data_IF_846348855896
#
_entry.id   IF_846348855896
#
_cell.length_a   1.000
_cell.length_b   1.000
_cell.length_c   1.000
_cell.angle_alpha   90.00
_cell.angle_beta   90.00
_cell.angle_gamma   90.00
#
_symmetry.space_group_name_H-M   'P 1'
#
loop_
_entity.id
_entity.type
_entity.pdbx_description
1 polymer ?
#
# COMPACT_ATOMS: atom_id res chain seq x y z
N UNK A 1 -6.16 -8.20 19.76
CA UNK A 1 -5.68 -6.98 19.56
C UNK A 1 -6.95 -6.38 20.75
N UNK A 2 -6.58 -5.36 21.69
CA UNK A 2 -7.70 -5.15 22.34
C UNK A 2 -8.24 -3.73 21.46
N UNK A 3 -9.04 -3.52 21.40
CA UNK A 3 -10.00 -2.77 21.27
C UNK A 3 -9.46 -1.24 21.08
N UNK A 4 -9.08 -0.87 22.62
CA UNK A 4 -8.05 0.27 22.79
C UNK A 4 -7.20 0.79 22.14
N UNK A 5 -6.49 0.12 20.98
CA UNK A 5 -5.24 0.29 20.40
C UNK A 5 -5.72 0.93 18.83
N UNK A 6 -6.30 0.20 18.15
CA UNK A 6 -7.57 0.67 17.46
C UNK A 6 -8.32 2.35 17.14
N UNK A 7 -8.73 1.81 18.75
CA UNK A 7 -9.35 3.18 18.97
C UNK A 7 -8.41 4.61 18.92
N UNK A 8 -7.01 4.25 19.84
CA UNK A 8 -5.68 5.27 19.76
C UNK A 8 -5.58 5.94 18.55
N UNK A 9 -5.20 4.90 17.59
CA UNK A 9 -5.28 5.71 15.91
C UNK A 9 -6.34 6.43 15.28
N UNK A 10 -7.51 6.03 15.59
CA UNK A 10 -8.58 6.67 15.37
C UNK A 10 -9.41 8.04 16.03
N UNK A 11 -8.61 7.76 17.24
CA UNK A 11 -8.73 9.06 18.72
C UNK A 11 -7.54 10.00 18.31
N UNK A 12 -6.46 9.96 17.11
CA UNK A 12 -6.07 10.70 17.12
C UNK A 12 -6.13 12.21 16.27
N UNK A 13 -7.25 12.22 15.59
CA UNK A 13 -8.12 13.35 14.97
C UNK A 13 -8.62 13.62 16.24
N UNK A 14 -9.38 13.01 16.98
CA UNK A 14 -10.13 13.68 18.05
C UNK A 14 -8.97 14.67 19.18
N UNK A 15 -8.13 14.15 19.37
CA UNK A 15 -6.95 14.62 20.03
C UNK A 15 -6.49 15.50 19.63
N UNK A 16 -6.29 15.88 17.73
CA UNK A 16 -5.14 16.86 17.26
C UNK A 16 -6.31 17.78 16.90
N UNK A 17 -7.62 17.68 16.84
CA UNK A 17 -8.47 18.65 16.19
C UNK A 17 -9.89 19.05 17.59
N UNK A 18 -9.98 18.19 18.70
CA UNK A 18 -10.84 18.30 19.59
C UNK A 18 -12.39 18.36 18.84
N UNK A 19 -12.86 17.62 17.73
CA UNK A 19 -14.21 17.86 17.28
C UNK A 19 -15.57 18.17 18.17
N UNK A 20 -16.39 18.41 17.38
CA UNK A 20 -17.78 18.96 18.20
C UNK A 20 -18.71 18.17 17.82
N UNK A 21 -18.28 17.30 16.41
CA UNK A 21 -19.36 16.40 15.90
C UNK A 21 -18.17 15.57 14.30
N UNK A 22 -19.16 14.40 14.47
CA UNK A 22 -18.44 13.74 13.35
C UNK A 22 -19.57 13.38 12.06
N UNK A 23 -19.13 13.21 10.71
CA UNK A 23 -19.73 12.83 9.66
C UNK A 23 -19.34 11.66 9.22
N UNK A 24 -20.09 10.12 9.28
CA UNK A 24 -19.27 9.17 8.99
C UNK A 24 -19.60 8.66 7.46
N UNK A 25 -18.32 8.37 6.75
CA UNK A 25 -18.53 8.47 4.97
C UNK A 25 -18.68 6.78 4.69
N UNK A 26 -19.37 6.34 4.39
CA UNK A 26 -19.45 4.47 3.74
C UNK A 26 -19.65 4.51 2.24
N UNK A 27 -18.25 4.14 1.59
CA UNK A 27 -18.15 3.23 0.32
C UNK A 27 -19.19 2.59 0.18
N UNK A 28 -20.45 2.64 -0.44
CA UNK A 28 -21.45 1.58 -0.87
C UNK A 28 -20.86 0.53 -1.77
N UNK A 29 -20.05 0.48 -2.49
CA UNK A 29 -19.32 -0.72 -3.33
C UNK A 29 -18.49 -1.56 -2.51
N UNK A 30 -18.11 -0.86 -1.31
CA UNK A 30 -17.53 -1.53 -0.26
C UNK A 30 -17.14 -0.94 0.76
N UNK A 31 -18.85 -1.40 1.50
CA UNK A 31 -18.62 -0.83 2.82
C UNK A 31 -17.99 -1.16 4.24
N UNK A 32 -17.52 -2.50 4.14
CA UNK A 32 -15.93 -2.45 5.30
C UNK A 32 -17.01 -2.46 6.45
N UNK A 33 -17.55 -3.44 6.60
CA UNK A 33 -18.75 -3.42 7.75
C UNK A 33 -17.71 -3.09 9.14
N UNK A 34 -17.14 -4.46 9.13
CA UNK A 34 -16.08 -4.28 10.59
C UNK A 34 -15.50 -3.05 11.00
N UNK A 35 -14.86 -2.27 9.58
CA UNK A 35 -14.18 -0.84 10.16
C UNK A 35 -15.19 -0.25 10.49
N UNK A 36 -16.29 0.22 9.67
CA UNK A 36 -17.27 1.00 10.09
C UNK A 36 -17.71 1.00 11.50
N UNK A 37 -17.74 -0.06 11.90
CA UNK A 37 -18.24 -0.57 13.47
C UNK A 37 -17.16 0.32 14.15
N UNK A 38 -15.95 -0.11 14.32
CA UNK A 38 -14.30 0.28 14.95
C UNK A 38 -15.36 2.18 14.95
N UNK A 39 -15.24 2.47 14.02
CA UNK A 39 -15.50 4.36 13.50
C UNK A 39 -16.58 4.86 14.34
N UNK A 40 -17.63 3.72 14.47
CA UNK A 40 -19.05 3.90 15.34
C UNK A 40 -19.08 3.59 16.58
N UNK A 41 -17.92 3.04 17.12
CA UNK A 41 -17.28 2.92 18.70
C UNK A 41 -16.54 3.94 19.01
N UNK A 42 -15.58 4.71 18.37
CA UNK A 42 -15.00 5.73 18.60
C UNK A 42 -15.85 6.96 18.96
N UNK A 43 -16.95 7.18 17.88
CA UNK A 43 -17.62 8.37 18.04
C UNK A 43 -18.41 8.35 19.25
N UNK A 44 -19.16 6.95 19.56
CA UNK A 44 -19.99 6.78 20.53
C UNK A 44 -19.29 7.26 22.01
N UNK A 45 -17.72 6.53 22.64
CA UNK A 45 -16.93 6.79 23.32
C UNK A 45 -16.71 8.35 22.98
N UNK A 46 -16.23 8.83 22.20
CA UNK A 46 -16.19 10.15 22.74
C UNK A 46 -17.59 11.09 22.29
N UNK A 47 -18.58 9.93 22.12
CA UNK A 47 -19.66 11.26 23.00
C UNK A 47 -20.69 11.84 21.79
N UNK A 48 -20.01 12.13 20.44
CA UNK A 48 -20.08 12.92 19.55
C UNK A 48 -21.34 12.90 18.68
N UNK A 49 -22.28 13.90 18.64
CA UNK A 49 -23.47 13.77 17.71
C UNK A 49 -22.89 13.67 15.89
N UNK A 50 -23.51 12.92 15.58
CA UNK A 50 -23.31 12.42 13.63
C UNK A 50 -24.23 11.64 13.33
N UNK A 51 -23.86 11.58 12.38
CA UNK A 51 -24.86 10.97 11.17
C UNK A 51 -23.79 10.00 10.08
N UNK A 52 -24.48 9.08 8.99
CA UNK A 52 -23.43 8.23 8.31
C UNK A 52 -24.49 8.66 7.14
N UNK A 53 -23.14 8.70 5.89
CA UNK A 53 -23.60 8.82 4.83
C UNK A 53 -23.08 7.63 3.54
N UNK A 54 -24.33 7.12 2.96
CA UNK A 54 -23.80 5.99 2.05
C UNK A 54 -23.16 6.44 0.96
N UNK A 55 -22.16 6.90 0.41
CA UNK A 55 -21.73 7.41 -1.12
C UNK A 55 -21.77 6.35 -2.04
N UNK A 56 -21.39 6.92 -3.27
CA UNK A 56 -21.59 6.13 -4.42
C UNK A 56 -22.73 5.12 -4.55
N UNK A 57 -23.90 5.77 -4.25
CA UNK A 57 -25.03 4.90 -4.38
C UNK A 57 -25.34 4.77 -6.03
N UNK A 58 -24.71 5.66 -6.88
CA UNK A 58 -24.91 5.30 -8.32
C UNK A 58 -24.41 4.19 -8.52
N UNK A 59 -23.44 3.27 -8.36
CA UNK A 59 -22.75 2.18 -8.37
C UNK A 59 -23.37 1.19 -7.82
N UNK A 60 -24.47 1.11 -7.08
CA UNK A 60 -24.96 -0.08 -6.25
C UNK A 60 -26.52 -0.04 -6.23
N UNK A 61 -27.26 -1.15 -6.30
CA UNK A 61 -28.07 -1.48 -5.92
C UNK A 61 -29.34 -0.42 -5.10
N UNK A 62 -30.34 -0.35 -5.05
CA UNK A 62 -31.09 0.63 -3.91
C UNK A 62 -30.68 -0.72 -2.66
N UNK A 63 -31.34 -1.80 -2.54
CA UNK A 63 -31.20 -2.72 -1.65
C UNK A 63 -30.03 -3.05 -0.93
N UNK A 64 -28.97 -2.35 -0.95
CA UNK A 64 -27.58 -2.53 -0.51
C UNK A 64 -27.46 -1.61 0.43
N UNK A 65 -28.31 0.05 0.79
CA UNK A 65 -28.52 0.56 2.08
C UNK A 65 -29.05 -0.10 3.02
N UNK A 66 -29.85 -1.37 2.64
CA UNK A 66 -31.14 -1.87 4.06
C UNK A 66 -29.89 -3.03 4.30
N UNK A 67 -29.06 -3.49 3.73
CA UNK A 67 -28.53 -4.62 4.01
C UNK A 67 -27.11 -3.47 5.09
N UNK A 68 -26.62 -2.67 4.82
CA UNK A 68 -25.75 -1.75 5.29
C UNK A 68 -26.27 -1.50 6.61
N UNK A 69 -27.55 -0.72 6.55
CA UNK A 69 -28.20 0.20 7.65
C UNK A 69 -28.68 -1.45 8.92
N UNK A 70 -28.46 -2.37 8.08
CA UNK A 70 -29.05 -3.87 9.19
C UNK A 70 -27.55 -4.06 9.85
N UNK A 71 -26.82 -4.48 9.13
CA UNK A 71 -25.25 -4.49 9.77
C UNK A 71 -24.61 -3.72 10.52
N UNK A 72 -24.87 -2.62 10.73
CA UNK A 72 -24.60 -1.30 11.43
C UNK A 72 -25.40 -0.84 12.23
N UNK A 73 -26.83 -1.46 12.18
CA UNK A 73 -27.86 -1.09 13.41
C UNK A 73 -28.40 0.49 13.29
N UNK A 74 -27.58 1.16 11.89
CA UNK A 74 -27.97 2.57 11.97
C UNK A 74 -28.71 3.36 10.45
N UNK A 75 -29.31 4.21 10.25
CA UNK A 75 -29.75 4.87 9.71
C UNK A 75 -28.71 5.64 8.25
N UNK A 76 -28.94 5.61 7.20
CA UNK A 76 -27.72 5.86 6.55
C UNK A 76 -28.15 7.10 5.25
N UNK A 77 -28.09 8.09 5.38
CA UNK A 77 -28.18 8.78 3.69
C UNK A 77 -27.93 8.61 3.23
N UNK A 78 -28.31 8.03 2.12
CA UNK A 78 -28.41 7.73 0.85
C UNK A 78 -27.26 9.07 -0.24
N UNK A 79 -26.23 8.77 -0.75
CA UNK A 79 -25.68 9.86 -2.14
C UNK A 79 -24.95 9.15 -2.79
N UNK A 80 -24.77 10.38 -4.01
CA UNK A 80 -23.84 9.96 -5.05
C UNK A 80 -23.44 11.58 -4.97
N UNK A 81 -22.21 11.76 -4.44
CA UNK A 81 -21.73 13.06 -4.14
C UNK A 81 -21.18 13.77 -5.58
N UNK A 82 -20.48 13.09 -6.14
CA UNK A 82 -19.74 13.30 -7.52
C UNK A 82 -21.15 13.69 -8.12
N UNK A 83 -22.22 13.43 -8.60
CA UNK A 83 -23.25 13.62 -9.37
C UNK A 83 -24.06 14.43 -8.77
N UNK A 84 -23.65 14.99 -7.61
CA UNK A 84 -24.76 16.04 -6.85
C UNK A 84 -26.15 15.24 -6.13
N UNK A 85 -25.92 14.06 -5.74
CA UNK A 85 -27.23 13.57 -5.53
C UNK A 85 -27.02 13.20 -4.20
N UNK A 86 -28.14 13.52 -3.20
CA UNK A 86 -28.15 13.30 -1.94
C UNK A 86 -27.53 14.62 -1.56
N UNK A 87 -26.88 15.63 -1.97
CA UNK A 87 -26.59 16.97 -1.25
C UNK A 87 -27.31 17.75 -0.48
N UNK A 88 -28.44 17.76 -0.96
CA UNK A 88 -29.89 18.97 -0.41
C UNK A 88 -30.19 18.01 1.03
N UNK A 89 -30.39 16.48 1.23
CA UNK A 89 -30.33 16.04 2.27
C UNK A 89 -29.33 15.63 3.55
N UNK A 90 -27.81 16.39 2.91
CA UNK A 90 -27.03 15.84 3.61
C UNK A 90 -26.85 17.68 4.32
N UNK A 91 -27.10 18.79 3.49
CA UNK A 91 -26.92 19.98 3.96
C UNK A 91 -28.24 20.61 5.07
N UNK A 92 -29.44 19.76 4.98
CA UNK A 92 -29.94 19.80 6.27
C UNK A 92 -30.03 18.92 7.13
N UNK A 93 -29.36 18.17 7.08
CA UNK A 93 -28.93 17.31 8.27
C UNK A 93 -27.72 17.75 8.81
N UNK A 94 -26.67 18.38 8.35
CA UNK A 94 -25.74 19.12 9.11
C UNK A 94 -26.46 20.16 9.97
N UNK A 95 -27.21 20.81 9.32
CA UNK A 95 -27.97 22.18 10.16
C UNK A 95 -28.67 21.38 11.12
N UNK A 96 -29.45 20.29 10.95
CA UNK A 96 -30.17 19.70 12.56
C UNK A 96 -29.33 18.98 13.21
N UNK A 97 -28.24 18.58 12.90
CA UNK A 97 -27.02 17.58 14.13
C UNK A 97 -26.09 18.51 14.63
N UNK A 98 -26.05 19.63 13.99
CA UNK A 98 -24.40 20.52 14.78
C UNK A 98 -25.02 22.15 14.82
N UNK A 99 -24.24 22.30 16.12
CA UNK A 99 -24.38 23.91 16.31
C UNK A 99 -23.50 25.17 15.35
N UNK A 100 -24.12 26.14 15.29
CA UNK A 100 -22.77 26.90 14.55
C UNK A 100 -21.45 27.10 15.25
N UNK A 101 -20.58 27.03 14.38
CA UNK A 101 -19.42 27.19 15.34
C UNK A 101 -18.85 25.90 15.05
N UNK A 102 -19.36 24.22 15.04
CA UNK A 102 -18.85 23.13 15.65
C UNK A 102 -17.82 23.11 14.34
N UNK A 103 -17.06 21.98 15.25
CA UNK A 103 -15.75 21.40 14.11
C UNK A 103 -16.39 19.74 13.74
N UNK A 104 -16.43 19.66 12.66
CA UNK A 104 -17.33 18.69 11.97
C UNK A 104 -15.79 17.46 11.71
N UNK A 105 -15.60 16.52 12.31
CA UNK A 105 -14.51 15.34 11.61
C UNK A 105 -15.13 14.44 10.24
N UNK A 106 -15.06 14.73 9.24
CA UNK A 106 -15.48 14.04 7.93
C UNK A 106 -14.25 12.27 7.96
N UNK A 107 -15.15 11.47 8.73
CA UNK A 107 -14.84 10.09 9.03
C UNK A 107 -14.67 9.53 8.04
N UNK A 108 -14.20 8.07 7.41
CA UNK A 108 -14.83 7.14 6.92
C UNK A 108 -12.94 6.63 6.06
N UNK A 109 -13.17 5.36 5.16
CA UNK A 109 -12.23 4.82 4.90
C UNK A 109 -11.52 5.63 3.51
N UNK A 110 -10.74 5.21 3.23
CA UNK A 110 -9.96 5.65 1.53
C UNK A 110 -10.97 5.19 0.60
N UNK A 111 -11.59 6.25 0.04
CA UNK A 111 -11.83 6.74 -1.61
C UNK A 111 -13.78 6.20 -0.89
N UNK A 112 -13.94 6.40 0.25
CA UNK A 112 -15.35 6.68 0.69
C UNK A 112 -16.18 8.01 -0.25
N UNK A 113 -15.29 9.15 -0.46
CA UNK A 113 -15.47 10.25 -0.97
C UNK A 113 -15.19 11.72 0.07
N UNK A 114 -14.77 11.75 1.16
CA UNK A 114 -14.73 12.52 2.13
C UNK A 114 -14.51 14.25 1.32
N UNK A 115 -13.44 14.14 0.58
CA UNK A 115 -12.48 15.48 0.50
C UNK A 115 -13.44 15.79 -0.58
N UNK A 116 -14.16 14.79 -1.54
CA UNK A 116 -14.83 15.08 -2.63
C UNK A 116 -16.48 16.06 -2.24
N UNK A 117 -16.82 15.31 -0.81
CA UNK A 117 -18.31 15.95 -0.19
C UNK A 117 -17.95 17.28 0.03
N UNK A 118 -16.27 17.59 0.59
CA UNK A 118 -15.79 19.08 1.32
C UNK A 118 -16.05 19.73 0.42
N UNK A 119 -15.58 19.36 -1.10
CA UNK A 119 -15.12 20.14 -1.94
C UNK A 119 -16.59 20.29 -2.80
N UNK A 120 -17.70 19.83 -2.86
CA UNK A 120 -18.87 20.23 -3.40
C UNK A 120 -19.58 20.92 -1.96
N UNK A 121 -19.73 21.02 -0.82
CA UNK A 121 -20.20 21.57 0.56
C UNK A 121 -19.50 22.75 0.03
N UNK A 122 -17.80 23.15 0.03
CA UNK A 122 -17.25 24.85 -0.30
C UNK A 122 -17.45 25.20 -1.85
N UNK A 123 -17.87 24.31 -2.43
CA UNK A 123 -17.75 24.99 -3.63
C UNK A 123 -16.79 25.11 -4.94
N UNK A 124 -15.65 24.90 -3.94
CA UNK A 124 -14.55 24.73 -4.86
C UNK A 124 -13.15 23.23 -4.80
N UNK A 125 -13.06 23.27 -6.41
CA UNK A 125 -12.44 21.85 -6.66
C UNK A 125 -11.63 21.94 -5.42
N UNK A 126 -10.83 20.58 -4.86
CA UNK A 126 -10.26 20.02 -4.27
C UNK A 126 -9.60 19.12 -4.72
N UNK A 127 -8.31 18.73 -4.39
CA UNK A 127 -7.21 17.46 -5.18
C UNK A 127 -8.30 16.49 -4.42
N UNK A 128 -9.05 16.17 -5.47
CA UNK A 128 -9.59 14.59 -5.53
C UNK A 128 -9.01 13.63 -5.89
N UNK A 129 -8.73 12.24 -5.88
CA UNK A 129 -7.93 11.30 -6.60
C UNK A 129 -8.44 10.27 -6.15
N UNK A 130 -8.12 9.05 -7.07
CA UNK A 130 -8.68 7.35 -6.62
C UNK A 130 -7.21 6.43 -6.02
N UNK A 131 -6.35 7.52 -5.49
CA UNK A 131 -4.97 7.37 -5.31
C UNK A 131 -5.13 7.01 -3.73
N UNK A 132 -4.60 6.18 -2.74
CA UNK A 132 -4.10 6.03 -1.52
C UNK A 132 -3.42 7.68 -1.47
N UNK A 133 -4.12 8.27 -0.25
CA UNK A 133 -2.99 9.44 0.34
C UNK A 133 -3.40 10.67 -0.72
N UNK A 134 -4.70 10.72 -0.92
CA UNK A 134 -4.57 12.02 -1.57
C UNK A 134 -5.21 13.48 -0.60
N UNK A 135 -5.79 12.86 1.08
CA UNK A 135 -5.81 13.66 2.03
C UNK A 135 -4.85 13.43 3.00
N UNK A 136 -3.26 13.56 2.87
CA UNK A 136 -2.21 13.71 3.95
C UNK A 136 -2.44 13.78 4.88
N UNK A 137 -2.90 14.69 5.26
CA UNK A 137 -2.78 15.88 6.43
C UNK A 137 -4.75 16.28 7.13
N UNK A 138 -4.76 15.94 8.44
CA UNK A 138 -6.20 16.83 8.70
C UNK A 138 -6.34 18.47 8.28
N UNK A 139 -7.38 18.52 7.41
CA UNK A 139 -7.38 19.92 6.75
C UNK A 139 -8.89 20.28 6.96
N UNK A 140 -8.67 21.62 7.73
CA UNK A 140 -9.99 21.77 8.12
C UNK A 140 -10.06 22.84 6.91
N UNK A 141 -11.52 23.09 6.77
CA UNK A 141 -12.23 23.79 5.88
C UNK A 141 -13.28 24.87 6.03
N UNK A 142 -13.36 26.12 6.05
CA UNK A 142 -15.04 26.69 6.34
C UNK A 142 -15.99 26.16 5.21
N UNK A 143 -16.97 25.90 5.88
CA UNK A 143 -18.35 25.98 5.25
C UNK A 143 -19.36 26.52 6.22
N UNK A 144 -19.67 28.00 5.82
CA UNK A 144 -20.74 28.71 6.50
C UNK A 144 -20.43 28.83 7.76
N UNK A 145 -21.01 28.84 8.87
CA UNK A 145 -20.69 28.94 10.33
C UNK A 145 -19.83 27.52 10.83
N UNK A 146 -19.72 26.68 10.32
CA UNK A 146 -18.61 25.08 10.49
C UNK A 146 -17.39 25.08 9.88
N UNK A 147 -16.66 24.09 10.71
CA UNK A 147 -15.60 24.22 10.08
C UNK A 147 -15.35 22.90 9.78
N UNK A 148 -15.18 22.25 8.37
CA UNK A 148 -15.26 20.88 8.16
C UNK A 148 -13.59 20.10 8.28
N UNK A 149 -13.36 19.14 9.25
CA UNK A 149 -12.01 18.62 8.79
C UNK A 149 -11.92 17.85 7.99
N UNK A 150 -11.19 17.67 6.86
CA UNK A 150 -10.70 16.38 6.04
C UNK A 150 -10.00 15.46 7.05
N UNK A 151 -10.15 14.11 7.02
CA UNK A 151 -9.70 13.17 7.70
C UNK A 151 -9.05 12.71 6.83
N UNK A 152 -7.72 11.76 7.15
CA UNK A 152 -6.93 11.34 6.16
C UNK A 152 -7.59 9.86 6.20
N UNK A 153 -8.17 9.41 4.59
CA UNK A 153 -8.44 8.10 4.47
C UNK A 153 -7.86 6.75 5.04
N UNK A 154 -8.02 6.62 6.12
CA UNK A 154 -7.73 5.01 7.33
C UNK A 154 -8.23 3.84 6.00
N UNK A 155 -7.32 3.49 5.35
CA UNK A 155 -7.60 1.58 5.45
C UNK A 155 -7.41 1.12 6.57
N UNK A 156 -8.40 0.88 7.61
CA UNK A 156 -8.49 0.21 8.82
C UNK A 156 -8.77 -1.35 8.18
N UNK A 157 -8.22 -2.47 7.78
CA UNK A 157 -8.50 -3.73 7.58
C UNK A 157 -8.52 -4.30 8.70
N UNK A 158 -10.02 -4.18 9.41
CA UNK A 158 -10.17 -4.89 10.51
C UNK A 158 -10.42 -6.61 10.47
N UNK A 159 -10.64 -6.85 9.31
CA UNK A 159 -10.59 -8.40 8.90
C UNK A 159 -8.97 -9.30 8.80
N UNK A 160 -8.06 -8.07 8.74
CA UNK A 160 -6.52 -8.88 8.98
C UNK A 160 -6.48 -8.23 10.62
N UNK A 161 -5.84 -8.94 11.44
CA UNK A 161 -5.08 -8.61 12.00
C UNK A 161 -3.99 -7.23 11.97
N UNK A 162 -4.26 -6.23 12.25
CA UNK A 162 -2.93 -5.32 11.95
C UNK A 162 -1.90 -5.72 12.49
N UNK A 163 -0.82 -6.02 11.89
CA UNK A 163 0.48 -6.62 11.69
C UNK A 163 0.21 -7.41 13.41
N UNK A 164 0.10 -8.56 14.11
CA UNK A 164 0.39 -9.41 15.29
C UNK A 164 2.16 -8.93 15.23
N UNK A 165 2.42 -7.86 16.28
CA UNK A 165 4.04 -8.19 16.78
C UNK A 165 4.02 -9.92 17.14
N UNK A 166 5.61 -10.08 16.73
CA UNK A 166 5.67 -11.39 17.41
C UNK A 166 5.52 -11.60 18.42
N UNK A 167 4.57 -12.96 18.76
CA UNK A 167 4.69 -12.89 20.02
C UNK A 167 5.50 -13.62 20.89
N UNK A 168 6.23 -12.82 21.94
CA UNK A 168 7.59 -13.04 22.70
C UNK A 168 7.30 -12.96 24.51
N UNK A 169 6.18 -13.54 24.56
CA UNK A 169 5.73 -13.00 25.70
C UNK A 169 6.01 -14.75 26.57
N UNK A 170 6.37 -15.53 26.00
CA UNK A 170 6.94 -16.75 25.86
C UNK A 170 8.23 -16.87 26.68
N UNK A 171 8.88 -16.18 26.20
CA UNK A 171 10.51 -16.01 25.50
C UNK A 171 10.88 -15.51 27.40
N UNK A 172 11.64 -15.88 28.07
CA UNK A 172 12.47 -15.57 29.39
C UNK A 172 14.08 -14.81 29.22
N UNK A 173 14.31 -15.04 28.40
CA UNK A 173 15.92 -14.03 28.02
C UNK A 173 15.69 -13.79 27.04
N UNK A 174 17.12 -12.88 26.33
CA UNK A 174 16.77 -11.87 25.06
C UNK A 174 17.56 -12.61 24.02
N UNK A 175 17.79 -13.70 24.45
CA UNK A 175 18.53 -15.33 23.50
C UNK A 175 17.06 -15.67 23.03
N UNK A 176 16.48 -15.98 23.49
CA UNK A 176 15.26 -16.88 23.77
C UNK A 176 14.66 -15.61 22.13
N UNK A 177 14.53 -14.66 22.72
CA UNK A 177 13.66 -13.83 21.64
C UNK A 177 14.26 -13.52 20.30
N UNK A 178 15.63 -13.57 20.48
CA UNK A 178 16.82 -13.57 19.14
C UNK A 178 16.41 -14.48 18.50
N UNK A 179 16.19 -15.74 19.32
CA UNK A 179 16.33 -17.51 18.32
C UNK A 179 14.82 -17.20 18.00
N UNK A 180 13.31 -16.57 18.25
CA UNK A 180 12.17 -16.68 17.95
C UNK A 180 12.13 -15.93 16.75
N UNK A 181 12.79 -14.49 16.88
CA UNK A 181 12.91 -13.38 15.53
C UNK A 181 13.28 -14.60 14.22
N UNK A 182 14.60 -14.86 14.66
CA UNK A 182 15.17 -15.64 13.45
C UNK A 182 14.77 -16.59 12.73
N UNK A 183 13.76 -17.39 13.81
CA UNK A 183 12.82 -18.72 13.48
C UNK A 183 11.86 -18.71 12.93
N UNK A 184 11.06 -17.39 12.87
CA UNK A 184 9.82 -16.33 12.38
C UNK A 184 10.38 -16.00 10.96
N UNK A 185 11.85 -15.33 10.80
CA UNK A 185 11.52 -15.11 9.10
C UNK A 185 12.33 -16.49 8.72
N UNK A 186 12.88 -17.45 8.97
CA UNK A 186 13.11 -18.93 8.52
C UNK A 186 12.00 -19.42 7.84
N UNK A 187 11.01 -19.31 8.88
CA UNK A 187 9.57 -19.97 8.64
C UNK A 187 9.00 -19.35 7.45
N UNK A 188 9.02 -18.28 7.06
CA UNK A 188 9.06 -17.62 5.86
C UNK A 188 9.44 -17.85 5.02
N UNK A 189 10.46 -18.19 5.05
CA UNK A 189 11.44 -18.47 3.73
C UNK A 189 10.92 -19.94 3.22
N UNK A 190 10.98 -20.68 4.40
CA UNK A 190 10.44 -22.31 4.00
C UNK A 190 8.58 -22.30 3.56
N UNK A 191 7.84 -21.23 3.97
CA UNK A 191 6.58 -21.00 3.25
C UNK A 191 6.78 -20.94 2.26
N UNK A 192 7.32 -19.94 1.56
CA UNK A 192 8.09 -19.57 0.32
C UNK A 192 8.42 -20.72 -0.79
N UNK A 193 9.15 -21.40 -0.26
CA UNK A 193 10.04 -22.60 -1.08
C UNK A 193 8.84 -23.43 -0.98
N UNK A 194 7.90 -23.66 -0.44
CA UNK A 194 6.88 -24.56 -0.66
C UNK A 194 5.61 -24.19 -1.46
N UNK A 195 5.19 -22.95 -2.03
CA UNK A 195 4.17 -22.39 -2.68
C UNK A 195 4.92 -21.93 -3.72
N UNK A 196 5.98 -20.83 -3.47
CA UNK A 196 6.11 -20.15 -4.71
C UNK A 196 7.10 -20.43 -6.02
N UNK A 197 7.44 -21.67 -5.62
CA UNK A 197 8.28 -22.13 -6.70
C UNK A 197 7.87 -22.14 -8.30
N UNK A 198 6.47 -22.79 -8.22
CA UNK A 198 5.42 -22.62 -10.26
C UNK A 198 5.65 -21.11 -10.34
N UNK A 199 5.59 -20.29 -9.93
CA UNK A 199 4.99 -18.69 -10.37
C UNK A 199 6.86 -18.08 -10.23
N UNK A 200 8.00 -18.37 -9.54
CA UNK A 200 9.33 -18.06 -9.57
C UNK A 200 9.53 -18.76 -11.06
N UNK A 201 9.93 -19.63 -11.50
CA UNK A 201 9.88 -20.65 -12.49
C UNK A 201 9.16 -19.67 -13.69
N UNK A 202 7.72 -19.20 -13.59
CA UNK A 202 6.83 -19.21 -14.81
C UNK A 202 8.03 -17.43 -15.20
N UNK A 203 8.20 -16.85 -13.94
CA UNK A 203 9.22 -15.10 -14.13
C UNK A 203 10.20 -15.46 -14.38
N UNK A 204 11.11 -16.56 -14.04
CA UNK A 204 12.58 -16.96 -14.63
C UNK A 204 12.28 -17.03 -16.34
N UNK A 205 11.41 -18.19 -16.62
CA UNK A 205 11.35 -18.09 -17.95
C UNK A 205 11.24 -16.67 -18.79
N UNK A 206 10.20 -16.18 -18.50
CA UNK A 206 9.94 -14.80 -18.93
C UNK A 206 11.68 -13.85 -19.20
N UNK A 207 12.05 -13.60 -17.68
CA UNK A 207 12.99 -13.06 -18.16
C UNK A 207 14.20 -13.57 -18.61
N UNK A 208 14.58 -14.99 -18.60
CA UNK A 208 15.32 -15.20 -19.95
C UNK A 208 15.55 -15.03 -20.92
N UNK A 209 13.78 -15.36 -21.45
CA UNK A 209 13.70 -15.18 -22.91
C UNK A 209 13.72 -13.61 -23.66
N UNK A 210 13.49 -12.65 -22.38
CA UNK A 210 13.70 -11.23 -22.75
C UNK A 210 14.53 -10.81 -22.52
N UNK A 211 15.55 -11.14 -21.31
CA UNK A 211 16.78 -10.73 -21.73
C UNK A 211 17.87 -10.74 -22.54
N UNK A 212 17.39 -12.76 -22.98
CA UNK A 212 18.46 -12.74 -24.51
C UNK A 212 17.55 -12.04 -25.82
N UNK A 213 17.15 -10.73 -25.82
CA UNK A 213 16.34 -9.96 -27.04
C UNK A 213 16.77 -8.61 -26.32
N UNK A 214 17.79 -9.04 -25.40
CA UNK A 214 17.99 -6.98 -25.47
C UNK A 214 17.18 -6.31 -24.21
N UNK A 215 16.38 -6.60 -23.58
CA UNK A 215 14.83 -5.96 -22.94
C UNK A 215 15.71 -5.98 -21.72
N UNK A 216 15.15 -4.64 -21.14
CA UNK A 216 15.37 -4.30 -19.57
C UNK A 216 14.85 -4.66 -18.47
N UNK A 217 14.99 -4.91 -17.64
CA UNK A 217 14.37 -5.24 -16.12
C UNK A 217 14.20 -3.69 -15.27
N UNK A 218 13.25 -3.38 -15.28
CA UNK A 218 13.23 -1.78 -14.13
C UNK A 218 12.00 -2.49 -13.07
N UNK A 219 12.71 -2.59 -11.85
CA UNK A 219 12.64 -3.00 -10.45
C UNK A 219 12.23 -1.57 -9.55
N UNK A 220 10.74 -1.66 -8.87
CA UNK A 220 10.90 -1.05 -7.67
C UNK A 220 10.28 -1.27 -6.48
N UNK A 221 10.08 -0.80 -5.64
CA UNK A 221 9.55 -0.46 -4.36
C UNK A 221 9.42 0.50 -3.56
N UNK A 222 8.46 0.41 -2.49
CA UNK A 222 9.26 1.45 -1.19
C UNK A 222 9.10 1.00 0.03
N UNK A 223 9.69 1.73 1.08
CA UNK A 223 10.07 1.76 1.70
C UNK A 223 10.94 0.33 2.57
N UNK A 224 10.58 -0.24 3.04
CA UNK A 224 11.40 -2.18 3.56
C UNK A 224 11.29 -2.01 2.15
N UNK A 225 10.21 -2.61 1.73
CA UNK A 225 10.11 -3.01 -0.23
C UNK A 225 11.47 -2.57 -1.30
N UNK A 226 11.73 -1.15 -0.97
CA UNK A 226 12.66 -0.57 -1.33
C UNK A 226 13.78 -1.66 -1.88
N UNK A 227 14.36 -2.10 -0.30
CA UNK A 227 15.71 -2.51 0.00
C UNK A 227 15.66 -3.40 -0.75
N UNK A 228 14.93 -4.25 -0.81
CA UNK A 228 14.66 -5.86 -2.08
C UNK A 228 15.02 -5.30 -3.45
N UNK A 229 14.30 -4.18 -3.53
CA UNK A 229 14.88 -3.86 -5.14
C UNK A 229 15.73 -3.21 -5.16
N UNK A 230 16.53 -2.98 -4.31
CA UNK A 230 17.93 -2.36 -4.49
C UNK A 230 18.81 -3.28 -4.44
N UNK A 231 18.67 -4.70 -3.24
CA UNK A 231 19.19 -5.89 -3.40
C UNK A 231 19.15 -6.54 -5.09
N UNK A 232 18.16 -6.52 -5.57
CA UNK A 232 17.68 -7.09 -6.73
C UNK A 232 18.72 -6.74 -7.92
N UNK A 233 18.87 -5.15 -7.85
CA UNK A 233 19.96 -4.72 -8.70
C UNK A 233 21.41 -4.97 -8.26
N UNK A 234 21.43 -4.97 -6.83
CA UNK A 234 22.92 -5.28 -6.84
C UNK A 234 23.21 -6.79 -7.12
N UNK A 235 22.71 -7.96 -6.93
CA UNK A 235 22.58 -9.15 -6.82
C UNK A 235 22.76 -8.80 -8.68
N UNK A 236 22.02 -8.35 -9.66
CA UNK A 236 21.68 -8.42 -11.11
C UNK A 236 22.91 -7.76 -11.46
N UNK A 237 24.30 -6.99 -10.66
CA UNK A 237 25.23 -6.15 -11.64
C UNK A 237 26.29 -7.63 -11.54
N UNK A 238 26.18 -8.60 -10.12
CA UNK A 238 27.15 -9.60 -10.02
C UNK A 238 26.30 -10.84 -10.46
N UNK A 239 25.22 -10.78 -11.02
CA UNK A 239 24.91 -11.62 -11.76
C UNK A 239 25.06 -11.45 -13.55
N UNK A 240 25.46 -10.36 -13.98
CA UNK A 240 24.91 -9.96 -15.34
C UNK A 240 23.88 -10.04 -15.57
N UNK A 241 23.07 -10.00 -15.13
CA UNK A 241 21.52 -9.26 -15.48
C UNK A 241 21.03 -7.38 -15.46
N UNK A 242 20.66 -6.90 -16.45
CA UNK A 242 20.64 -5.90 -16.86
C UNK A 242 19.63 -5.39 -15.76
N UNK A 243 19.43 -4.81 -14.67
CA UNK A 243 18.35 -4.52 -13.38
C UNK A 243 18.39 -2.87 -13.52
N UNK A 244 17.57 -2.20 -13.51
CA UNK A 244 17.47 -0.54 -13.41
C UNK A 244 16.90 -0.63 -12.00
N UNK A 245 17.07 0.23 -10.92
CA UNK A 245 16.01 0.25 -10.00
C UNK A 245 16.05 1.60 -9.66
N UNK A 246 14.83 1.79 -9.24
CA UNK A 246 13.53 3.00 -9.45
C UNK A 246 13.70 3.19 -7.77
N UNK A 247 13.67 3.61 -6.84
CA UNK A 247 13.29 3.65 -4.91
C UNK A 247 13.38 5.26 -4.86
N UNK A 248 12.20 5.05 -3.96
CA UNK A 248 12.15 6.60 -2.89
C UNK A 248 13.44 6.59 -2.09
N UNK A 249 14.10 7.64 -1.79
CA UNK A 249 15.52 7.50 -1.02
C UNK A 249 15.03 6.64 0.15
N UNK A 250 15.62 5.85 1.01
CA UNK A 250 15.41 5.12 2.32
C UNK A 250 14.87 6.03 3.01
N UNK A 251 15.47 7.51 3.45
CA UNK A 251 15.67 7.96 4.57
C UNK A 251 14.29 8.99 4.53
N UNK A 252 13.85 9.24 3.24
CA UNK A 252 12.30 9.81 3.23
C UNK A 252 11.53 8.90 3.29
N UNK A 253 11.54 7.23 3.08
CA UNK A 253 10.26 6.67 2.81
C UNK A 253 10.08 5.84 4.30
N UNK A 254 10.87 6.21 5.33
CA UNK A 254 10.27 5.68 5.99
C UNK A 254 8.75 6.51 7.18
N UNK A 255 8.88 7.71 7.87
CA UNK A 255 7.83 8.13 8.11
C UNK A 255 6.80 8.85 6.84
N UNK A 256 8.11 9.45 6.02
CA UNK A 256 7.40 10.69 5.27
C UNK A 256 6.64 9.91 4.19
N UNK A 257 6.31 8.51 3.77
CA UNK A 257 5.66 8.14 2.66
C UNK A 257 4.31 8.54 2.92
N UNK A 258 3.67 9.42 4.07
CA UNK A 258 2.53 9.75 4.49
C UNK A 258 2.56 11.28 4.42
N UNK A 259 3.63 12.31 3.87
CA UNK A 259 3.63 13.35 4.57
C UNK A 259 3.26 13.95 3.12
N UNK A 260 2.54 14.92 2.78
CA UNK A 260 2.28 16.13 1.82
C UNK A 260 3.33 16.36 1.19
N UNK A 261 3.46 16.38 -0.02
CA UNK A 261 4.71 16.14 -1.30
C UNK A 261 5.22 14.59 -1.43
N UNK A 262 5.63 14.05 -0.25
CA UNK A 262 6.04 12.59 -0.61
C UNK A 262 5.55 11.60 -2.10
N UNK A 263 3.82 12.29 -1.57
CA UNK A 263 3.13 11.09 -2.56
C UNK A 263 2.79 12.28 -3.84
N UNK A 264 3.11 13.16 -4.06
CA UNK A 264 3.19 13.99 -5.24
C UNK A 264 4.45 13.66 -6.47
N UNK A 265 5.47 13.38 -5.11
CA UNK A 265 6.98 13.33 -5.52
C UNK A 265 6.77 11.43 -5.98
N UNK A 266 6.49 10.70 -5.14
CA UNK A 266 6.49 9.70 -5.82
C UNK A 266 5.43 8.66 -7.11
N UNK A 267 4.57 9.76 -7.01
CA UNK A 267 3.68 9.58 -8.19
C UNK A 267 4.34 10.64 -9.65
N UNK A 268 4.69 11.52 -9.62
CA UNK A 268 6.18 12.23 -10.32
C UNK A 268 7.12 11.35 -10.78
N UNK A 269 7.37 10.34 -9.74
CA UNK A 269 8.57 9.33 -9.84
C UNK A 269 8.22 8.31 -10.63
N UNK A 270 7.17 7.76 -10.50
CA UNK A 270 6.01 6.49 -11.00
C UNK A 270 6.23 6.90 -12.71
N UNK A 271 5.61 8.00 -13.12
CA UNK A 271 5.57 8.63 -13.97
C UNK A 271 6.37 8.50 -14.68
N UNK A 272 7.72 9.37 -14.35
CA UNK A 272 9.22 9.27 -14.94
C UNK A 272 9.46 8.03 -15.04
N UNK A 273 9.86 7.28 -14.00
CA UNK A 273 10.20 5.81 -13.97
C UNK A 273 9.44 5.12 -15.64
N UNK A 274 7.93 5.16 -15.75
CA UNK A 274 7.33 4.82 -16.68
C UNK A 274 8.11 5.45 -18.18
N UNK A 275 8.61 6.71 -18.77
CA UNK A 275 9.09 6.98 -19.55
C UNK A 275 10.25 6.02 -20.07
N UNK A 276 11.12 5.85 -19.28
CA UNK A 276 11.93 4.64 -19.46
C UNK A 276 11.98 3.27 -20.03
N UNK A 277 10.16 3.03 -19.93
CA UNK A 277 9.77 1.68 -20.24
C UNK A 277 9.49 1.65 -21.53
N UNK A 278 10.26 0.39 -22.27
CA UNK A 278 9.34 -0.16 -23.87
C UNK A 278 9.10 -1.44 -24.00
N UNK A 279 8.42 -1.35 -24.73
CA UNK A 279 7.28 -2.83 -25.03
C UNK A 279 8.27 -3.59 -24.91
N UNK A 280 7.33 -4.66 -23.88
CA UNK A 280 8.02 -6.35 -23.59
C UNK A 280 10.11 -6.03 -22.79
N UNK A 281 9.75 -5.18 -22.37
CA UNK A 281 10.61 -4.76 -21.01
C UNK A 281 9.85 -5.39 -19.62
N UNK A 282 10.51 -5.90 -18.78
CA UNK A 282 10.36 -6.35 -17.72
C UNK A 282 10.09 -5.24 -16.21
N UNK A 283 8.83 -5.25 -15.98
CA UNK A 283 8.30 -4.50 -14.91
C UNK A 283 8.29 -5.30 -13.33
N UNK A 284 9.16 -4.64 -12.44
CA UNK A 284 8.85 -5.56 -11.19
C UNK A 284 8.31 -4.77 -10.19
N UNK A 285 7.19 -4.71 -9.37
CA UNK A 285 6.82 -4.02 -8.37
C UNK A 285 7.14 -5.18 -7.13
N UNK A 286 7.75 -4.57 -5.89
CA UNK A 286 7.67 -5.07 -4.76
C UNK A 286 7.01 -4.27 -3.58
N UNK A 287 6.07 -5.42 -3.40
CA UNK A 287 5.26 -4.54 -1.87
C UNK A 287 4.57 -5.75 -1.31
N UNK A 288 5.21 -5.77 -0.06
CA UNK A 288 4.49 -6.48 1.13
C UNK A 288 2.84 -6.43 0.78
N UNK A 289 1.98 -5.37 1.24
CA UNK A 289 0.90 -5.44 1.39
C UNK A 289 0.16 -5.35 0.04
N UNK A 290 0.81 -4.97 -0.67
CA UNK A 290 0.18 -4.87 -2.08
C UNK A 290 -0.28 -3.34 -2.23
N UNK A 291 -0.58 -2.92 -1.77
CA UNK A 291 -1.19 -1.20 -0.85
C UNK A 291 -0.65 -0.09 -1.55
N UNK A 292 0.81 -0.61 -1.99
CA UNK A 292 2.00 0.60 -2.29
C UNK A 292 1.34 1.51 -3.40
N UNK A 293 0.73 3.15 -3.70
CA UNK A 293 -0.16 3.49 -4.52
C UNK A 293 1.32 3.14 -5.54
N UNK A 294 2.62 4.15 -5.19
CA UNK A 294 3.54 4.20 -5.94
C UNK A 294 4.06 3.39 -6.96
N UNK A 295 3.98 1.88 -6.26
CA UNK A 295 4.44 0.82 -7.01
C UNK A 295 3.01 -0.19 -7.93
N UNK A 296 1.82 0.16 -7.41
CA UNK A 296 0.77 0.03 -8.23
C UNK A 296 0.93 0.64 -9.87
N UNK A 297 0.83 2.55 -9.69
CA UNK A 297 0.94 3.27 -11.03
C UNK A 297 2.09 2.99 -11.64
N UNK A 298 3.44 2.97 -10.95
CA UNK A 298 4.53 2.24 -12.10
C UNK A 298 3.97 1.19 -13.14
N UNK A 299 3.13 -0.24 -12.26
CA UNK A 299 2.89 -1.28 -13.29
C UNK A 299 2.13 -0.86 -13.87
N UNK A 300 0.75 0.04 -13.34
CA UNK A 300 -0.26 0.19 -14.35
C UNK A 300 0.35 0.98 -15.39
N UNK A 301 1.30 1.85 -15.30
CA UNK A 301 1.84 3.12 -16.63
C UNK A 301 2.38 1.96 -17.69
N UNK A 302 3.23 1.08 -17.38
CA UNK A 302 4.09 0.00 -17.56
C UNK A 302 3.67 -0.74 -18.17
N UNK A 303 2.69 -1.57 -18.06
CA UNK A 303 1.10 -1.80 -18.48
C UNK A 303 0.34 -1.99 -20.21
N UNK A 304 0.63 0.04 -19.75
CA UNK A 304 -0.30 0.34 -20.82
C UNK A 304 1.00 0.54 -21.95
N UNK A 305 2.20 0.70 -21.46
CA UNK A 305 3.69 0.50 -22.29
C UNK A 305 3.67 -0.63 -23.28
N UNK A 306 3.06 -1.91 -22.88
CA UNK A 306 3.18 -2.88 -23.41
C UNK A 306 4.50 -4.09 -23.13
N UNK A 307 4.44 -3.45 -21.49
CA UNK A 307 6.09 -3.99 -20.62
C UNK A 307 5.11 -5.13 -20.11
N UNK A 308 6.18 -6.34 -19.67
CA UNK A 308 5.59 -7.40 -19.28
C UNK A 308 5.72 -7.04 -17.53
N UNK A 309 4.82 -7.19 -16.87
CA UNK A 309 4.31 -6.40 -15.30
C UNK A 309 4.68 -8.04 -14.03
N UNK A 310 5.05 -7.83 -13.55
CA UNK A 310 5.19 -8.61 -12.13
C UNK A 310 5.23 -8.17 -10.83
N UNK A 311 4.06 -8.74 -10.23
CA UNK A 311 4.13 -8.31 -8.95
C UNK A 311 4.82 -9.19 -7.69
N UNK A 312 5.14 -8.66 -6.50
CA UNK A 312 6.18 -9.58 -5.49
C UNK A 312 5.46 -9.33 -4.19
N UNK A 313 4.28 -10.03 -3.83
CA UNK A 313 3.53 -9.23 -3.14
C UNK A 313 2.62 -10.34 -1.85
N UNK A 314 2.91 -10.23 -1.07
CA UNK A 314 1.94 -11.22 0.50
C UNK A 314 0.12 -10.77 -0.49
N UNK A 315 -0.35 -10.23 -0.69
CA UNK A 315 -1.67 -9.77 -1.18
C UNK A 315 -1.95 -9.52 -2.86
N UNK A 316 -2.63 -10.69 -3.16
CA UNK A 316 -3.10 -10.99 -4.71
C UNK A 316 -4.09 -9.90 -5.14
N UNK A 317 -5.54 -9.81 -3.78
CA UNK A 317 -6.31 -9.20 -3.89
C UNK A 317 -5.85 -7.44 -4.22
N UNK A 318 -5.55 -7.17 -4.57
CA UNK A 318 -4.55 -5.02 -3.86
C UNK A 318 -4.67 -5.16 -5.67
N UNK A 319 -4.72 -3.58 -5.55
CA UNK A 319 -4.82 -2.99 -7.13
C UNK A 319 -3.22 -3.36 -7.35
N UNK A 320 -2.10 -3.66 -7.00
CA UNK A 320 -1.00 -4.33 -7.60
C UNK A 320 -1.10 -5.61 -7.94
N UNK A 321 -1.66 -6.48 -7.59
CA UNK A 321 -1.90 -8.12 -8.00
C UNK A 321 -2.54 -7.67 -9.23
N UNK A 322 -3.70 -6.97 -9.45
CA UNK A 322 -4.62 -6.93 -10.28
C UNK A 322 -4.04 -6.40 -11.71
N UNK A 323 -2.82 -5.44 -11.20
CA UNK A 323 -2.32 -4.68 -12.15
C UNK A 323 -1.56 -5.68 -13.03
N UNK A 324 -0.91 -6.26 -12.47
CA UNK A 324 0.16 -7.42 -12.82
C UNK A 324 0.08 -8.65 -13.53
N UNK A 325 0.79 -9.11 -14.75
CA UNK A 325 0.66 -10.26 -15.92
C UNK A 325 0.80 -11.59 -14.85
N UNK A 326 2.05 -11.38 -13.82
CA UNK A 326 2.79 -12.35 -13.07
C UNK A 326 2.95 -11.90 -12.14
N UNK A 327 2.19 -12.97 -11.04
CA UNK A 327 2.39 -12.76 -9.12
C UNK A 327 3.02 -13.85 -8.60
N UNK A 328 4.13 -13.20 -7.83
CA UNK A 328 4.69 -13.85 -7.05
C UNK A 328 4.44 -13.87 -5.59
N UNK A 329 3.86 -14.77 -5.15
CA UNK A 329 3.47 -14.59 -3.49
C UNK A 329 3.73 -15.47 -2.65
N UNK A 330 4.68 -14.75 -1.28
CA UNK A 330 5.48 -15.43 -0.76
C UNK A 330 4.65 -16.66 0.12
N UNK A 331 3.47 -16.15 0.59
CA UNK A 331 2.88 -16.82 1.69
C UNK A 331 3.40 -16.53 2.97
N UNK A 332 4.28 -15.99 2.82
CA UNK A 332 4.79 -15.98 4.40
C UNK A 332 3.68 -14.37 5.00
N UNK A 333 3.22 -15.36 6.50
CA UNK A 333 1.99 -14.56 6.94
C UNK A 333 2.70 -13.81 7.73
N UNK A 334 2.27 -12.39 7.73
CA UNK A 334 2.87 -11.22 8.51
C UNK A 334 2.83 -11.70 9.89
N UNK A 335 3.93 -11.57 10.78
CA UNK A 335 3.98 -11.26 11.87
C UNK A 335 5.17 -9.89 12.80
N UNK A 336 4.33 -9.32 13.01
CA UNK A 336 4.98 -7.97 13.71
C UNK A 336 4.45 -6.93 13.14
N UNK A 337 5.26 -5.94 13.43
CA UNK A 337 4.84 -4.45 12.84
C UNK A 337 5.25 -4.07 11.95
N UNK A 338 6.86 -4.54 11.22
CA UNK A 338 7.65 -4.30 10.17
C UNK A 338 7.55 -4.88 9.37
N UNK A 339 6.57 -6.22 9.07
CA UNK A 339 6.83 -7.40 7.63
C UNK A 339 7.71 -8.20 7.89
N UNK A 340 8.66 -8.20 8.73
CA UNK A 340 10.05 -8.59 8.62
C UNK A 340 10.18 -10.24 7.88
N UNK A 341 9.67 -11.09 8.32
CA UNK A 341 9.03 -12.31 8.02
C UNK A 341 8.47 -12.42 6.29
N UNK A 342 8.04 -11.37 5.60
CA UNK A 342 7.84 -10.77 4.17
C UNK A 342 8.33 -10.46 3.81
N UNK A 343 9.55 -9.41 4.31
CA UNK A 343 10.46 -8.55 3.58
C UNK A 343 11.89 -10.00 3.63
N UNK A 344 12.22 -10.49 4.54
CA UNK A 344 13.19 -11.57 4.19
C UNK A 344 12.67 -12.91 3.05
N UNK A 345 11.53 -13.08 3.33
CA UNK A 345 11.23 -14.17 2.07
C UNK A 345 11.25 -13.69 0.59
N UNK A 346 10.87 -12.33 0.52
CA UNK A 346 10.62 -11.52 -0.78
C UNK A 346 12.00 -11.59 -0.69
N UNK A 347 13.27 -11.22 -0.51
CA UNK A 347 14.35 -10.93 -0.73
C UNK A 347 14.93 -12.67 -1.04
N UNK A 348 14.58 -13.82 -0.33
CA UNK A 348 14.93 -14.88 -1.02
C UNK A 348 14.36 -15.31 -2.51
N UNK A 349 12.99 -14.70 -2.60
CA UNK A 349 12.38 -14.63 -3.81
C UNK A 349 13.20 -14.00 -5.09
N UNK A 350 13.69 -12.75 -4.39
CA UNK A 350 15.06 -11.93 -5.73
C UNK A 350 16.37 -13.31 -5.93
N UNK A 351 16.77 -13.40 -4.88
CA UNK A 351 18.03 -14.76 -4.66
C UNK A 351 17.85 -15.71 -5.66
N UNK A 352 16.46 -16.49 -5.53
CA UNK A 352 16.16 -17.50 -6.38
C UNK A 352 16.23 -17.42 -7.62
N UNK A 353 15.47 -15.75 -7.97
CA UNK A 353 15.51 -15.28 -9.88
C UNK A 353 16.66 -15.22 -9.91
N UNK A 354 17.77 -14.55 -9.55
CA UNK A 354 18.92 -13.97 -10.04
C UNK A 354 19.63 -15.01 -10.28
N UNK A 355 19.76 -15.85 -8.99
CA UNK A 355 21.14 -16.95 -9.40
C UNK A 355 20.42 -18.09 -10.18
N UNK A 356 19.32 -18.58 -10.26
CA UNK A 356 18.86 -19.24 -11.47
C UNK A 356 19.08 -18.96 -12.73
N UNK A 357 18.60 -17.22 -12.91
CA UNK A 357 19.66 -16.87 -13.82
C UNK A 357 21.12 -16.69 -14.40
N UNK A 358 21.78 -16.45 -13.19
CA UNK A 358 23.16 -16.59 -13.23
C UNK A 358 23.46 -17.87 -14.10
N UNK A 359 22.97 -19.45 -13.14
CA UNK A 359 23.57 -20.83 -13.63
C UNK A 359 22.82 -20.76 -15.17
N UNK A 360 21.76 -20.31 -15.93
CA UNK A 360 21.43 -20.70 -16.55
C UNK A 360 22.18 -20.03 -17.97
N UNK A 361 22.40 -19.09 -17.54
CA UNK A 361 23.26 -18.29 -18.22
C UNK A 361 25.02 -18.47 -18.76
N UNK A 362 25.24 -19.75 -17.37
CA UNK A 362 26.49 -20.04 -17.56
C UNK A 362 27.74 -18.77 -16.74
N UNK A 363 26.93 -18.23 -15.95
CA UNK A 363 27.78 -17.24 -15.68
C UNK A 363 28.93 -17.59 -14.60
N UNK A 364 30.23 -17.34 -14.86
CA UNK A 364 31.20 -17.67 -13.64
C UNK A 364 31.42 -16.74 -12.90
N UNK A 365 32.23 -17.31 -11.88
CA UNK A 365 32.48 -16.40 -10.54
C UNK A 365 33.46 -15.29 -10.96
N UNK A 366 34.14 -15.87 -12.09
CA UNK A 366 35.17 -14.93 -12.47
C UNK A 366 34.72 -13.69 -13.60
N UNK A 367 33.62 -13.44 -14.24
CA UNK A 367 32.66 -13.06 -14.88
C UNK A 367 31.92 -12.26 -13.85
N UNK A 368 31.31 -12.88 -13.01
CA UNK A 368 31.02 -11.91 -11.40
C UNK A 368 31.95 -10.97 -11.03
N UNK A 369 32.96 -11.05 -11.00
CA UNK A 369 33.90 -10.75 -10.66
C UNK A 369 34.56 -9.26 -11.65
N UNK A 370 34.13 -9.32 -12.44
CA UNK A 370 34.74 -8.66 -14.19
C UNK A 370 33.65 -7.84 -14.01
N UNK A 371 32.06 -7.96 -13.75
CA UNK A 371 30.99 -6.70 -13.16
C UNK A 371 30.97 -5.79 -12.40
N UNK A 372 31.68 -6.61 -11.30
CA UNK A 372 31.53 -6.02 -10.35
C UNK A 372 32.90 -4.56 -9.63
N UNK A 373 33.94 -4.93 -10.37
CA UNK A 373 34.64 -4.22 -10.11
C UNK A 373 35.56 -3.52 -11.46
N UNK A 374 36.40 -2.60 -11.71
CA UNK A 374 37.06 -1.89 -12.06
C UNK A 374 38.30 -3.32 -12.82
N UNK A 375 38.23 -3.08 -14.16
CA UNK A 375 39.47 -4.22 -14.73
C UNK A 375 40.33 -4.13 -13.95
N UNK A 376 41.36 -3.29 -13.73
CA UNK A 376 42.37 -2.98 -12.63
C UNK A 376 42.23 -3.67 -11.56
N UNK A 377 41.32 -3.79 -10.79
CA UNK A 377 41.01 -4.25 -9.50
C UNK A 377 40.34 -6.03 -9.88
N UNK A 378 39.97 -5.95 -10.40
CA UNK A 378 39.40 -7.76 -10.90
C UNK A 378 40.79 -8.17 -10.92
N UNK A 379 41.61 -8.24 -12.20
CA UNK A 379 42.60 -8.63 -12.57
C UNK A 379 43.57 -9.03 -10.97
N UNK A 380 43.77 -7.90 -10.40
CA UNK A 380 44.56 -8.11 -9.14
C UNK A 380 43.94 -9.23 -8.18
N UNK A 381 42.71 -8.94 -8.09
CA UNK A 381 41.83 -10.14 -7.45
C UNK A 381 42.01 -11.44 -7.67
N UNK A 382 41.91 -11.65 -9.08
CA UNK A 382 42.09 -12.64 -9.52
C UNK A 382 43.42 -13.38 -9.45
N UNK A 383 44.27 -12.77 -9.48
CA UNK A 383 45.87 -12.88 -9.53
C UNK A 383 46.47 -12.94 -10.53
N UNK A 384 45.72 -12.31 -11.55
CA UNK A 384 46.26 -11.95 -13.12
C UNK A 384 47.39 -11.60 -13.16
N UNK A 385 48.42 -11.02 -13.80
CA UNK A 385 49.84 -9.93 -13.40
C UNK A 385 49.65 -9.24 -14.62
#
# INVERSE_FOLDING_TARGET
MSTKRVLKKISTPFEQFNPDGAILMINMVDPQIATMKVFLEAISEANLPFFIIGNKMDLVKKSKIDEVEKALGRKIIPAAVLKNRGLTMIKKKIKQTFKPKDKIAILGVFNSGKTTLISKLIGKKLKTGDIPGTTLEFTPYRYKSWTLIDTVGQIIDVSKPMMVSIDLSGCKTTKEKIARVLRQDAEGILATLETAIPQIEKVVCVLKRQIKKGKKVIVTGAGASALVAMEMAGQGLETGVPILVFTNNLAEAQPVSFAKGALEEEMGLSKYIATVVNPNDICIGISASGGTGFVYDFLRRAKKKKAITVAITENIDTPLGKAADFIIKSNAKPEGPSSSKIQVAHLAIVHAILLTLADDRGITAEQSIKFMLPEKVATKKMGIK
#
